data_IF_567095988893
#
_entry.id   IF_567095988893
#
_cell.length_a   1.000
_cell.length_b   1.000
_cell.length_c   1.000
_cell.angle_alpha   90.00
_cell.angle_beta   90.00
_cell.angle_gamma   90.00
#
_symmetry.space_group_name_H-M   'P 1'
#
loop_
_entity.id
_entity.type
_entity.pdbx_description
1 polymer ?
#
# COMPACT_ATOMS: atom_id res chain seq x y z
N UNK A 1 6.26 2.86 -8.65
CA UNK A 1 5.40 3.45 -7.78
C UNK A 1 5.13 2.34 -6.95
N UNK A 2 5.36 2.57 -5.28
CA UNK A 2 5.25 1.25 -4.17
C UNK A 2 4.46 1.75 -2.74
N UNK A 3 3.13 2.00 -2.92
CA UNK A 3 2.67 2.11 -2.01
C UNK A 3 2.73 1.65 -0.70
N UNK A 4 2.44 -0.15 -0.90
CA UNK A 4 3.10 -0.82 0.43
C UNK A 4 4.33 -0.59 0.84
N UNK A 5 5.17 -0.22 0.09
CA UNK A 5 6.70 0.23 0.90
C UNK A 5 6.70 0.99 1.80
N UNK A 6 5.94 2.70 1.28
CA UNK A 6 6.26 3.55 1.81
C UNK A 6 5.40 3.71 2.97
N UNK A 7 4.14 2.60 3.06
CA UNK A 7 3.53 2.45 4.33
C UNK A 7 4.33 1.80 5.35
N UNK A 8 5.00 0.83 5.14
CA UNK A 8 5.98 -0.23 5.84
C UNK A 8 7.27 0.38 6.68
N UNK A 9 7.54 1.57 5.65
CA UNK A 9 8.53 2.43 6.15
C UNK A 9 8.36 3.54 6.89
N UNK A 10 7.38 3.76 6.72
CA UNK A 10 6.34 5.00 8.07
C UNK A 10 6.34 3.73 9.24
N UNK A 11 5.52 2.69 8.99
CA UNK A 11 5.29 2.15 10.05
C UNK A 11 6.30 1.17 11.31
N UNK A 12 7.79 1.44 10.38
CA UNK A 12 8.89 0.91 11.08
C UNK A 12 9.74 2.00 11.36
N UNK A 13 9.62 3.34 11.28
CA UNK A 13 9.73 4.71 11.55
C UNK A 13 8.82 4.97 12.87
N UNK A 14 7.76 4.68 12.77
CA UNK A 14 6.52 4.96 13.68
C UNK A 14 7.17 4.01 15.30
N UNK A 15 7.32 2.82 15.04
CA UNK A 15 7.77 1.52 15.76
C UNK A 15 9.07 1.76 16.63
N UNK A 16 10.10 2.06 16.14
CA UNK A 16 11.70 2.35 15.98
C UNK A 16 11.45 3.90 17.60
N UNK A 17 10.21 4.42 17.16
CA UNK A 17 10.30 5.71 18.02
C UNK A 17 9.18 5.87 19.17
N UNK A 18 8.52 4.49 19.31
CA UNK A 18 7.68 4.59 20.30
C UNK A 18 6.35 5.32 20.07
N UNK A 19 5.84 5.52 18.41
CA UNK A 19 4.78 6.04 17.68
C UNK A 19 3.26 5.37 17.48
N UNK A 20 2.50 5.91 17.53
CA UNK A 20 1.59 5.04 17.00
C UNK A 20 1.36 5.50 15.43
N UNK A 21 0.93 4.55 14.92
CA UNK A 21 0.46 4.66 13.03
C UNK A 21 -0.27 5.48 13.01
N UNK A 22 -0.26 6.89 12.88
CA UNK A 22 -1.17 7.85 12.32
C UNK A 22 -1.41 7.94 11.01
N UNK A 23 -2.92 8.29 10.78
CA UNK A 23 -3.17 8.54 9.45
C UNK A 23 -2.62 9.31 8.48
N UNK A 24 -2.12 9.15 7.62
CA UNK A 24 -1.00 10.26 7.06
C UNK A 24 -2.34 11.29 5.64
N UNK A 25 -3.53 11.46 6.12
CA UNK A 25 -4.30 12.19 5.28
C UNK A 25 -5.51 12.88 5.72
N UNK A 26 -6.25 13.56 5.29
CA UNK A 26 -7.52 14.33 5.83
C UNK A 26 -8.22 13.46 6.61
N UNK A 27 -9.35 14.16 7.18
CA UNK A 27 -10.00 12.75 7.75
C UNK A 27 -11.17 12.56 6.50
N UNK A 28 -11.42 13.41 5.43
CA UNK A 28 -11.79 13.16 4.76
C UNK A 28 -11.31 11.84 3.68
N UNK A 29 -10.25 12.10 3.71
CA UNK A 29 -9.26 10.60 2.90
C UNK A 29 -9.47 9.41 3.96
N UNK A 30 -9.61 9.13 5.42
CA UNK A 30 -9.61 8.57 5.91
C UNK A 30 -10.83 7.97 6.04
N UNK A 31 -12.29 8.77 5.78
CA UNK A 31 -13.42 7.74 5.21
C UNK A 31 -13.69 7.36 4.44
N UNK A 32 -12.90 7.98 2.77
CA UNK A 32 -12.75 7.49 1.47
C UNK A 32 -12.57 6.42 1.43
N UNK A 33 -13.60 5.26 0.23
CA UNK A 33 -13.26 3.99 -0.04
C UNK A 33 -12.12 4.33 -1.69
N UNK A 34 -11.60 3.12 -1.62
CA UNK A 34 -10.12 3.09 -2.09
C UNK A 34 -10.09 1.36 -2.94
N UNK A 35 -10.38 1.29 -3.93
CA UNK A 35 -9.95 -0.13 -4.27
C UNK A 35 -8.31 0.01 -4.30
N UNK A 36 -7.78 -1.40 -4.54
CA UNK A 36 -6.22 -2.00 -4.58
C UNK A 36 -5.79 -2.86 -6.21
N UNK A 37 -5.08 -2.96 -6.30
CA UNK A 37 -4.53 -4.05 -7.34
C UNK A 37 -3.35 -4.61 -6.82
N UNK A 38 -3.18 -6.40 -6.44
CA UNK A 38 -2.45 -6.64 -6.40
C UNK A 38 -1.17 -7.22 -7.95
N UNK A 39 0.21 -7.13 -7.29
CA UNK A 39 0.68 -7.39 -8.82
C UNK A 39 0.56 -8.37 -9.48
N UNK A 40 -0.25 -9.38 -8.46
CA UNK A 40 0.17 -10.97 -8.76
C UNK A 40 -1.38 -11.17 -10.07
N UNK A 41 -2.30 -10.57 -9.25
CA UNK A 41 -3.60 -10.94 -9.91
C UNK A 41 -3.59 -9.72 -10.96
N UNK A 42 -3.12 -8.85 -10.97
CA UNK A 42 -2.56 -8.38 -12.27
C UNK A 42 -1.90 -8.73 -13.26
N UNK A 43 -0.89 -9.37 -12.36
CA UNK A 43 -0.46 -10.20 -13.74
C UNK A 43 -1.00 -11.52 -14.41
N UNK A 44 -1.83 -12.11 -13.57
CA UNK A 44 -3.04 -12.84 -13.80
C UNK A 44 -4.24 -12.62 -15.06
N UNK A 45 -4.27 -11.58 -14.71
CA UNK A 45 -5.27 -11.18 -15.31
C UNK A 45 -5.13 -10.80 -16.57
N UNK A 46 -3.09 -9.54 -17.02
CA UNK A 46 -2.48 -9.68 -18.30
C UNK A 46 -2.99 -11.19 -18.93
N UNK A 47 -2.00 -12.19 -18.20
CA UNK A 47 -2.15 -13.45 -18.96
C UNK A 47 -3.51 -14.06 -19.70
N UNK A 48 -4.50 -14.06 -18.87
CA UNK A 48 -5.81 -14.53 -19.46
C UNK A 48 -6.30 -13.53 -20.67
N UNK A 49 -6.39 -11.95 -20.37
CA UNK A 49 -6.06 -11.49 -21.67
C UNK A 49 -5.51 -11.18 -23.04
N UNK A 50 -4.58 -12.14 -22.67
CA UNK A 50 -3.50 -12.28 -23.97
C UNK A 50 -4.18 -13.63 -24.35
N UNK A 51 -4.71 -14.29 -23.81
CA UNK A 51 -5.03 -16.05 -24.13
C UNK A 51 -6.69 -15.91 -24.26
N UNK A 52 -7.30 -14.92 -23.64
CA UNK A 52 -8.99 -15.30 -24.25
C UNK A 52 -9.85 -14.55 -25.16
N UNK A 53 -10.06 -15.54 -25.80
CA UNK A 53 -11.05 -14.79 -27.15
C UNK A 53 -12.04 -13.67 -26.74
N UNK A 54 -12.38 -13.85 -25.31
CA UNK A 54 -13.35 -12.73 -24.50
C UNK A 54 -12.59 -11.39 -24.43
N UNK A 55 -11.39 -11.29 -24.22
CA UNK A 55 -10.89 -10.25 -24.18
C UNK A 55 -10.21 -9.10 -25.07
N UNK A 56 -10.46 -10.13 -26.49
CA UNK A 56 -9.73 -9.64 -28.05
C UNK A 56 -10.47 -8.76 -28.03
N UNK A 57 -9.35 -7.27 -28.38
CA UNK A 57 -9.58 -5.40 -28.55
C UNK A 57 -11.09 -5.14 -27.09
N UNK A 58 -10.93 -5.62 -26.16
CA UNK A 58 -11.31 -4.94 -24.97
C UNK A 58 -10.57 -4.15 -23.85
N UNK A 59 -11.12 -3.28 -23.16
CA UNK A 59 -10.36 -2.42 -22.44
C UNK A 59 -10.78 -2.98 -21.06
N UNK A 60 -10.21 -3.56 -19.93
CA UNK A 60 -10.79 -4.10 -18.63
C UNK A 60 -10.08 -2.81 -17.38
N UNK A 61 -11.13 -2.85 -16.19
CA UNK A 61 -10.12 -2.26 -14.97
C UNK A 61 -10.02 -3.91 -14.25
N UNK A 62 -8.81 -4.05 -13.88
CA UNK A 62 -8.67 -4.74 -12.93
C UNK A 62 -8.41 -4.37 -11.90
N UNK A 63 -8.87 -4.98 -10.47
CA UNK A 63 -8.72 -4.67 -9.42
C UNK A 63 -8.76 -6.31 -8.58
N UNK A 64 -8.68 -6.10 -7.53
CA UNK A 64 -8.90 -7.36 -6.02
C UNK A 64 -9.97 -7.29 -5.47
N UNK A 65 -10.98 -7.26 -6.00
CA UNK A 65 -12.71 -7.47 -6.25
C UNK A 65 -12.79 -6.58 -4.42
N UNK A 66 -12.58 -6.64 -3.64
CA UNK A 66 -13.21 -5.65 -2.51
C UNK A 66 -12.65 -4.33 -2.66
N UNK A 67 -13.32 -3.29 -1.49
CA UNK A 67 -13.21 -2.04 -1.51
C UNK A 67 -12.77 -1.71 0.00
N UNK A 68 -12.73 -0.73 0.40
CA UNK A 68 -11.98 -0.62 1.78
C UNK A 68 -11.97 0.97 1.68
N UNK A 69 -12.61 1.12 2.97
CA UNK A 69 -12.43 2.75 3.37
C UNK A 69 -11.18 2.54 4.41
N UNK A 70 -10.05 3.72 3.93
CA UNK A 70 -8.93 3.76 5.18
C UNK A 70 -8.93 3.46 6.66
N UNK A 71 -10.08 4.10 7.20
CA UNK A 71 -10.35 4.08 8.62
C UNK A 71 -10.81 2.31 8.71
N UNK A 72 -10.95 1.60 7.90
CA UNK A 72 -11.08 -0.03 8.05
C UNK A 72 -9.86 -0.66 8.42
N UNK A 73 -8.70 -0.36 7.25
CA UNK A 73 -8.22 -1.02 6.62
C UNK A 73 -6.37 -0.62 7.30
N UNK A 74 -6.71 0.45 7.77
CA UNK A 74 -5.08 1.39 8.53
C UNK A 74 -4.77 0.94 9.86
N UNK A 75 -6.61 0.61 10.49
CA UNK A 75 -6.05 -0.69 11.74
C UNK A 75 -5.43 -1.86 11.88
N UNK A 76 -6.04 -2.31 11.05
CA UNK A 76 -5.26 -3.81 10.14
C UNK A 76 -3.78 -3.37 10.13
N UNK A 77 -3.43 -2.47 9.52
CA UNK A 77 -2.36 -2.39 9.02
C UNK A 77 -1.31 -2.27 10.28
N UNK A 78 -1.63 -1.69 11.31
CA UNK A 78 -0.96 -0.87 12.35
C UNK A 78 -1.00 -2.16 13.51
N UNK A 79 -2.01 -2.88 13.21
CA UNK A 79 -1.96 -4.05 14.55
C UNK A 79 -0.93 -4.90 13.99
N UNK A 80 -0.16 -5.24 12.25
CA UNK A 80 0.36 -6.37 11.70
C UNK A 80 1.61 -5.78 11.75
N UNK A 81 2.06 -4.32 12.41
CA UNK A 81 3.14 -4.21 12.86
C UNK A 81 3.61 -4.05 14.52
N UNK A 82 2.16 -4.53 15.03
CA UNK A 82 2.30 -4.42 16.68
C UNK A 82 2.35 -3.15 17.07
N UNK A 83 1.52 -1.52 16.15
CA UNK A 83 0.91 -0.66 16.70
C UNK A 83 -0.15 -0.04 16.99
N UNK A 84 -0.51 0.62 17.42
CA UNK A 84 -1.45 1.18 17.97
C UNK A 84 -1.88 1.85 16.81
N UNK A 85 -3.24 2.49 16.20
CA UNK A 85 -3.66 3.08 15.01
C UNK A 85 -3.62 4.34 15.49
N UNK A 86 -3.21 6.07 15.00
CA UNK A 86 -4.37 6.88 15.21
C UNK A 86 -4.84 7.45 14.21
N UNK A 87 -5.78 8.50 14.78
CA UNK A 87 -6.87 9.70 13.84
C UNK A 87 -5.72 10.59 13.15
N UNK A 88 -6.61 10.92 11.51
CA UNK A 88 -5.80 11.23 10.49
C UNK A 88 -5.15 12.57 10.78
N UNK A 89 -3.85 13.08 10.27
CA UNK A 89 -3.24 14.26 10.14
C UNK A 89 -2.73 14.24 8.96
N UNK A 90 -2.93 15.36 8.53
CA UNK A 90 -1.91 15.75 6.51
C UNK A 90 -0.51 15.75 7.43
N UNK A 91 -0.05 14.78 6.75
CA UNK A 91 1.55 14.35 6.67
C UNK A 91 2.08 14.70 5.23
N UNK A 92 2.86 14.36 5.07
CA UNK A 92 3.98 14.57 4.07
C UNK A 92 5.25 13.07 3.98
N UNK A 93 5.07 12.46 3.24
CA UNK A 93 5.82 10.80 3.25
C UNK A 93 7.04 11.44 3.04
N UNK A 94 6.87 12.53 1.87
CA UNK A 94 8.36 13.30 1.02
C UNK A 94 8.88 13.91 2.31
N UNK A 95 8.16 14.50 2.87
CA UNK A 95 9.04 15.43 3.85
C UNK A 95 9.19 14.29 5.13
N UNK A 96 8.65 13.69 5.66
CA UNK A 96 8.66 12.63 6.54
C UNK A 96 10.14 12.03 6.25
N UNK A 97 10.41 11.66 5.02
CA UNK A 97 11.39 10.50 4.85
C UNK A 97 13.13 11.22 4.88
N UNK A 98 13.07 12.66 4.67
CA UNK A 98 13.95 13.47 4.56
C UNK A 98 14.36 13.82 6.16
N UNK A 99 13.22 14.20 6.48
CA UNK A 99 13.50 14.53 7.93
C UNK A 99 13.62 13.53 9.22
N UNK A 100 13.58 12.16 8.76
CA UNK A 100 13.76 10.72 9.57
C UNK A 100 14.82 10.26 8.68
N UNK A 101 15.89 10.49 8.38
CA UNK A 101 16.81 9.95 7.33
C UNK A 101 17.61 9.03 8.36
N UNK A 102 18.07 9.94 9.22
CA UNK A 102 19.19 9.50 10.12
C UNK A 102 18.40 8.59 10.88
N UNK A 103 16.93 8.67 11.75
CA UNK A 103 16.61 7.89 12.00
C UNK A 103 16.31 6.30 12.13
N UNK A 104 16.63 6.26 10.05
CA UNK A 104 16.00 5.17 9.66
C UNK A 104 17.50 4.58 9.21
N UNK A 105 18.50 5.60 9.10
CA UNK A 105 20.25 4.46 9.03
C UNK A 105 20.48 4.22 10.42
N UNK A 106 20.00 4.35 11.69
CA UNK A 106 20.00 3.83 12.62
C UNK A 106 19.50 2.55 12.98
N UNK A 107 17.71 2.78 12.54
CA UNK A 107 17.60 1.55 12.40
C UNK A 107 18.10 0.51 11.45
N UNK A 108 18.49 1.24 10.43
CA UNK A 108 18.04 -0.31 9.76
C UNK A 108 20.26 -0.89 9.60
N UNK A 109 20.93 0.35 10.05
CA UNK A 109 22.82 -0.33 11.04
C UNK A 109 23.46 -0.96 9.68
N UNK A 110 23.46 -2.06 9.99
CA UNK A 110 24.03 -3.18 9.03
C UNK A 110 23.18 -4.53 9.19
N UNK A 111 21.82 -4.56 9.19
CA UNK A 111 20.64 -5.59 9.42
C UNK A 111 19.95 -5.48 7.95
N UNK A 112 19.49 -4.48 7.81
CA UNK A 112 18.98 -3.90 6.56
C UNK A 112 19.85 -3.76 5.25
N UNK A 113 18.92 -4.37 3.67
CA UNK A 113 19.48 -3.99 2.50
C UNK A 113 20.30 -2.34 2.41
N UNK A 114 19.29 -1.43 2.86
CA UNK A 114 19.54 -0.10 2.65
C UNK A 114 19.51 0.43 3.87
N UNK A 115 20.34 1.41 3.86
CA UNK A 115 20.68 2.59 5.37
C UNK A 115 20.32 4.20 4.61
N UNK A 116 19.36 4.42 3.60
CA UNK A 116 19.50 5.48 3.11
C UNK A 116 17.78 5.08 2.67
N UNK A 117 16.89 5.54 3.75
CA UNK A 117 15.28 5.76 3.34
C UNK A 117 14.82 5.79 1.54
N UNK A 118 15.70 7.21 1.18
CA UNK A 118 15.13 7.75 -0.02
C UNK A 118 15.82 7.13 -1.51
N UNK A 119 16.95 5.86 -0.99
CA UNK A 119 17.11 5.16 -1.94
C UNK A 119 15.85 3.53 -2.38
N UNK A 120 14.89 3.89 -1.11
CA UNK A 120 13.64 2.71 -1.15
C UNK A 120 12.79 3.76 -1.51
N UNK A 121 12.30 4.29 -1.11
CA UNK A 121 11.38 5.04 -1.65
C UNK A 121 11.43 6.72 -1.33
N UNK A 122 11.02 7.90 -1.89
CA UNK A 122 10.74 9.04 -2.01
C UNK A 122 9.74 9.59 -1.35
N UNK A 123 8.94 8.88 -1.22
CA UNK A 123 7.16 9.38 -0.43
C UNK A 123 6.66 9.78 -1.67
N UNK A 124 6.62 9.92 -2.44
CA UNK A 124 5.64 11.04 -3.39
C UNK A 124 4.19 10.38 -4.35
N UNK A 125 4.88 9.25 -4.00
CA UNK A 125 3.49 8.54 -4.58
C UNK A 125 2.07 8.10 -3.26
N UNK A 126 2.95 8.08 -2.30
CA UNK A 126 2.45 7.89 -1.14
C UNK A 126 1.60 9.26 -0.83
N UNK A 127 2.13 10.22 -1.05
CA UNK A 127 1.62 11.61 -0.71
C UNK A 127 0.46 11.97 -2.10
N UNK A 128 0.98 11.54 -3.12
CA UNK A 128 -0.19 11.25 -3.77
C UNK A 128 -1.66 10.63 -3.94
N UNK A 129 -1.39 9.20 -3.33
CA UNK A 129 -2.68 8.36 -3.01
C UNK A 129 -3.22 9.07 -1.72
N UNK A 130 -2.85 9.20 -0.28
CA UNK A 130 -3.01 9.89 0.62
C UNK A 130 -3.93 11.65 0.54
N UNK A 131 -3.20 11.86 -0.81
CA UNK A 131 -3.88 13.08 -1.06
C UNK A 131 -5.22 13.30 -1.59
N UNK A 132 -6.11 12.43 -1.87
CA UNK A 132 -6.98 12.22 -2.65
C UNK A 132 -8.38 12.91 -1.52
N UNK A 133 -9.31 13.19 -1.88
CA UNK A 133 -10.73 13.42 -0.83
C UNK A 133 -11.88 13.50 -1.76
N UNK A 134 -12.12 12.20 -2.10
CA UNK A 134 -12.94 11.42 -2.91
C UNK A 134 -12.50 9.96 -2.75
N UNK A 135 -13.36 9.26 -3.13
CA UNK A 135 -13.96 8.05 -3.03
C UNK A 135 -12.80 7.06 -4.84
N UNK A 136 -12.31 6.21 -4.20
CA UNK A 136 -11.13 6.66 -5.55
C UNK A 136 -11.36 4.48 -5.94
N UNK A 137 -12.33 4.31 -6.86
CA UNK A 137 -12.40 2.80 -7.30
C UNK A 137 -12.60 2.68 -8.69
N UNK A 138 -12.44 1.48 -9.19
CA UNK A 138 -12.52 1.06 -10.29
C UNK A 138 -14.16 0.00 -10.41
N UNK A 139 -14.82 -0.10 -11.93
CA UNK A 139 -15.76 -1.06 -11.98
C UNK A 139 -14.88 -2.31 -12.59
N UNK A 140 -14.88 -3.33 -11.71
CA UNK A 140 -14.34 -4.53 -12.11
C UNK A 140 -15.36 -5.38 -12.48
N UNK A 141 -16.44 -5.01 -12.82
CA UNK A 141 -17.61 -5.94 -13.11
C UNK A 141 -17.43 -6.66 -14.43
N UNK A 142 -16.66 -5.77 -15.23
CA UNK A 142 -16.97 -6.14 -16.94
C UNK A 142 -15.61 -7.24 -17.14
N UNK A 143 -14.86 -7.01 -16.38
CA UNK A 143 -13.77 -8.37 -16.34
C UNK A 143 -14.05 -9.81 -15.92
N UNK A 144 -14.89 -9.59 -14.60
CA UNK A 144 -15.57 -10.81 -13.81
C UNK A 144 -16.70 -11.52 -14.92
N UNK A 145 -17.21 -10.67 -15.68
CA UNK A 145 -18.39 -11.12 -16.58
C UNK A 145 -17.84 -11.79 -17.85
N UNK A 146 -16.23 -11.12 -18.60
CA UNK A 146 -15.94 -11.89 -19.26
C UNK A 146 -14.80 -13.14 -18.86
N UNK A 147 -14.81 -13.84 -18.12
CA UNK A 147 -14.62 -14.98 -17.10
C UNK A 147 -13.57 -14.58 -16.78
N UNK A 148 -12.44 -13.61 -16.23
CA UNK A 148 -11.62 -13.81 -15.15
C UNK A 148 -12.35 -13.29 -13.84
N UNK A 149 -12.14 -14.49 -12.77
CA UNK A 149 -12.60 -14.37 -11.43
C UNK A 149 -11.88 -14.00 -10.06
N UNK A 150 -10.97 -14.52 -10.56
CA UNK A 150 -9.80 -14.52 -9.62
C UNK A 150 -10.09 -12.87 -8.54
N UNK A 151 -9.77 -13.16 -7.24
CA UNK A 151 -9.87 -12.06 -6.27
C UNK A 151 -8.58 -12.59 -5.30
N UNK A 152 -8.00 -11.11 -4.96
CA UNK A 152 -7.20 -10.83 -3.43
C UNK A 152 -7.84 -10.26 -2.90
N UNK A 153 -7.89 -10.91 -1.45
CA UNK A 153 -7.93 -9.80 0.14
C UNK A 153 -6.67 -8.62 -0.34
N UNK A 154 -7.31 -7.79 -0.04
CA UNK A 154 -6.49 -6.75 0.21
C UNK A 154 -5.75 -6.71 1.46
N UNK A 155 -6.09 -6.73 2.69
CA UNK A 155 -5.30 -6.89 3.66
C UNK A 155 -4.27 -7.89 3.60
N UNK A 156 -4.61 -9.54 3.55
CA UNK A 156 -3.64 -10.52 2.91
C UNK A 156 -2.72 -9.83 2.25
N UNK A 157 -2.79 -9.25 1.03
CA UNK A 157 -2.25 -8.82 -0.08
C UNK A 157 -0.62 -7.59 0.78
N UNK A 158 -1.36 -6.65 1.65
CA UNK A 158 -0.91 -5.97 2.08
C UNK A 158 0.52 -6.75 3.16
N UNK A 159 -0.08 -8.04 4.02
CA UNK A 159 0.75 -8.49 5.23
C UNK A 159 1.02 -9.63 4.01
N UNK A 160 1.15 -9.88 3.24
CA UNK A 160 1.89 -10.79 2.17
C UNK A 160 3.61 -9.93 2.00
N UNK A 161 2.89 -8.49 1.02
CA UNK A 161 4.36 -7.51 0.53
C UNK A 161 4.84 -7.45 1.77
N UNK A 162 4.52 -6.84 3.31
CA UNK A 162 4.63 -6.82 4.29
C UNK A 162 6.20 -7.51 4.83
N UNK A 163 5.22 -9.14 4.80
CA UNK A 163 6.12 -10.22 4.93
C UNK A 163 7.30 -10.24 3.75
N UNK A 164 7.25 -10.00 2.69
CA UNK A 164 7.96 -10.38 1.44
C UNK A 164 9.30 -9.04 1.93
N UNK A 165 9.27 -7.89 2.45
CA UNK A 165 9.93 -6.73 2.54
C UNK A 165 10.41 -7.21 3.67
N UNK A 166 10.33 -8.08 4.66
CA UNK A 166 11.23 -8.18 6.12
C UNK A 166 12.09 -9.73 5.05
N UNK A 167 11.37 -10.22 4.88
CA UNK A 167 12.11 -11.45 4.15
C UNK A 167 13.33 -10.84 3.25
N UNK A 168 12.84 -9.82 2.74
CA UNK A 168 13.94 -9.55 1.62
C UNK A 168 15.13 -8.69 2.94
N UNK A 169 14.86 -8.08 3.90
CA UNK A 169 15.81 -7.44 5.01
C UNK A 169 15.46 -5.88 4.31
N UNK A 170 14.53 -5.40 3.76
CA UNK A 170 14.49 -4.11 3.30
C UNK A 170 13.82 -3.02 4.36
N UNK A 171 12.59 -3.57 5.11
CA UNK A 171 12.15 -3.58 6.37
C UNK A 171 12.66 -4.10 7.48
N UNK A 172 12.65 -3.78 9.16
CA UNK A 172 12.89 -4.27 10.30
C UNK A 172 11.81 -5.90 10.41
#
# INVERSE_FOLDING_TARGET
MNLALSIALYASLCKAQDLPLRFPGSEHTWHSIVDHTDAGLLAEATLWAATSPMAENQAFNVNNGDVWRWSELWPRIARWFALESAPPVRLSFHQLFKDYREVWRELAGQRLVEADILQLNDGQFADFVFGWNYDMFGDGSKLRRAGFTRMQATDEMFFSLFMQLRAARIIP
#
